data_IF_685064438173
#
_entry.id   IF_685064438173
#
_cell.length_a   1.000
_cell.length_b   1.000
_cell.length_c   1.000
_cell.angle_alpha   90.00
_cell.angle_beta   90.00
_cell.angle_gamma   90.00
#
_symmetry.space_group_name_H-M   'P 1'
#
loop_
_entity.id
_entity.type
_entity.pdbx_description
1 polymer ?
#
# COMPACT_ATOMS: atom_id res chain seq x y z
N UNK A 1 -21.75 2.73 -16.86
CA UNK A 1 -21.18 1.78 -16.21
C UNK A 1 -22.19 0.40 -16.17
N UNK A 2 -21.20 -0.75 -17.16
CA UNK A 2 -21.99 -1.96 -16.78
C UNK A 2 -22.31 -2.26 -15.40
N UNK A 3 -22.73 -3.38 -14.98
CA UNK A 3 -22.60 -3.77 -13.66
C UNK A 3 -21.87 -4.69 -13.27
N UNK A 4 -20.55 -5.15 -13.74
CA UNK A 4 -19.46 -5.49 -13.68
C UNK A 4 -18.84 -4.37 -13.29
N UNK A 5 -18.59 -3.59 -13.84
CA UNK A 5 -17.98 -1.91 -13.39
C UNK A 5 -18.33 -1.39 -12.09
N UNK A 6 -19.60 -1.63 -11.77
CA UNK A 6 -20.01 -0.89 -10.71
C UNK A 6 -19.57 -1.99 -9.99
N UNK A 7 -19.78 -3.32 -9.57
CA UNK A 7 -19.11 -4.51 -8.75
C UNK A 7 -17.69 -3.87 -8.39
N UNK A 8 -16.79 -3.72 -9.66
CA UNK A 8 -15.39 -3.29 -9.19
C UNK A 8 -15.11 -2.19 -8.12
N UNK A 9 -16.08 -1.13 -8.76
CA UNK A 9 -15.89 0.45 -8.02
C UNK A 9 -16.25 0.42 -6.31
N UNK A 10 -17.00 -0.76 -6.27
CA UNK A 10 -18.02 -0.76 -4.95
C UNK A 10 -17.05 -2.05 -4.07
N UNK A 11 -16.34 -2.90 -4.83
CA UNK A 11 -15.44 -3.76 -3.61
C UNK A 11 -14.13 -2.54 -3.66
N UNK A 12 -13.56 -1.97 -4.78
CA UNK A 12 -12.06 -1.07 -4.73
C UNK A 12 -12.73 -0.44 -3.61
N UNK A 13 -13.94 0.66 -3.88
CA UNK A 13 -13.75 1.38 -2.32
C UNK A 13 -13.86 0.84 -1.09
N UNK A 14 -14.63 -0.69 -0.78
CA UNK A 14 -14.77 -1.38 0.18
C UNK A 14 -13.63 -1.61 1.19
N UNK A 15 -12.75 -2.00 -0.03
CA UNK A 15 -11.01 -2.47 0.04
C UNK A 15 -10.34 -1.06 0.50
N UNK A 16 -10.55 -0.04 -0.64
CA UNK A 16 -9.76 1.01 0.24
C UNK A 16 -10.04 1.70 1.82
N UNK A 17 -11.53 1.46 1.85
CA UNK A 17 -11.79 2.07 3.28
C UNK A 17 -11.63 1.25 4.51
N UNK A 18 -11.53 -0.07 3.85
CA UNK A 18 -11.19 -1.18 5.28
C UNK A 18 -9.64 -0.76 5.49
N UNK A 19 -8.83 -0.78 4.58
CA UNK A 19 -7.02 -0.73 4.52
C UNK A 19 -6.95 0.80 5.13
N UNK A 20 -7.54 1.63 5.15
CA UNK A 20 -7.59 3.06 5.68
C UNK A 20 -7.95 2.81 7.09
N UNK A 21 -9.11 1.62 7.69
CA UNK A 21 -9.24 1.64 8.75
C UNK A 21 -8.41 1.09 9.85
N UNK A 22 -7.56 -0.19 8.92
CA UNK A 22 -6.41 -0.99 9.22
C UNK A 22 -5.62 -0.13 9.77
N UNK A 23 -5.19 0.74 8.78
CA UNK A 23 -3.77 1.72 8.98
C UNK A 23 -4.15 2.40 10.53
N UNK A 24 -5.42 3.36 10.22
CA UNK A 24 -5.83 4.26 11.50
C UNK A 24 -5.78 3.15 13.15
N UNK A 25 -6.19 2.05 12.72
CA UNK A 25 -6.32 1.18 13.73
C UNK A 25 -5.14 1.07 14.32
N UNK A 26 -4.02 0.83 13.37
CA UNK A 26 -2.29 0.25 13.87
C UNK A 26 -1.56 1.76 14.68
N UNK A 27 -1.97 2.49 13.70
CA UNK A 27 -1.27 3.99 14.08
C UNK A 27 -2.01 4.21 15.87
N UNK A 28 -2.97 3.89 16.04
CA UNK A 28 -3.71 4.52 17.34
C UNK A 28 -2.93 3.39 18.55
N UNK A 29 -3.02 1.74 17.84
CA UNK A 29 -2.17 0.93 18.38
C UNK A 29 -0.81 1.17 18.66
N UNK A 30 0.16 1.49 17.58
CA UNK A 30 1.10 1.98 18.55
C UNK A 30 1.50 3.37 19.49
N UNK A 31 0.83 4.32 19.19
CA UNK A 31 0.81 5.22 19.96
C UNK A 31 0.33 5.15 21.04
N UNK A 32 -0.74 3.93 21.70
CA UNK A 32 -0.73 3.69 22.75
C UNK A 32 -0.40 2.90 23.53
N UNK A 33 0.92 2.09 22.49
CA UNK A 33 1.59 1.12 23.41
C UNK A 33 2.98 1.81 24.25
N UNK A 34 2.71 1.53 25.69
CA UNK A 34 3.26 2.61 26.42
C UNK A 34 4.90 1.10 26.68
N UNK A 35 4.57 -0.10 26.35
CA UNK A 35 5.85 -1.02 26.04
C UNK A 35 6.72 -0.58 25.37
N UNK A 36 6.78 0.13 24.11
CA UNK A 36 7.39 0.15 23.04
C UNK A 36 8.35 1.77 23.51
N UNK A 37 9.71 1.32 23.27
CA UNK A 37 10.23 2.02 23.33
C UNK A 37 10.18 3.41 21.76
N UNK A 38 10.66 5.33 22.23
CA UNK A 38 10.09 5.72 21.49
C UNK A 38 10.71 5.61 20.09
N UNK A 39 11.75 4.99 20.07
CA UNK A 39 12.24 5.07 18.89
C UNK A 39 11.54 3.53 17.75
N UNK A 40 11.44 2.58 18.41
CA UNK A 40 10.97 1.59 18.01
C UNK A 40 9.46 2.12 17.32
N UNK A 41 8.86 3.32 18.21
CA UNK A 41 7.44 3.62 18.03
C UNK A 41 7.31 4.24 16.46
N UNK A 42 8.20 5.34 16.72
CA UNK A 42 8.96 6.19 15.43
C UNK A 42 9.11 4.92 14.03
N UNK A 43 9.91 4.07 14.36
CA UNK A 43 10.23 3.41 13.05
C UNK A 43 8.84 2.24 12.78
N UNK A 44 7.91 1.97 13.24
CA UNK A 44 6.60 1.65 12.83
C UNK A 44 6.00 2.53 12.49
N UNK A 45 5.99 3.75 12.89
CA UNK A 45 4.91 5.05 11.95
C UNK A 45 5.60 4.81 11.13
N UNK A 46 6.93 5.03 10.82
CA UNK A 46 7.07 5.68 9.12
C UNK A 46 7.05 4.24 8.35
N UNK A 47 7.26 2.73 9.32
CA UNK A 47 6.60 2.02 8.30
C UNK A 47 5.55 1.98 7.63
N UNK A 48 4.27 2.25 8.61
CA UNK A 48 2.89 1.84 7.76
C UNK A 48 2.87 3.18 6.76
N UNK A 49 3.56 4.30 7.22
CA UNK A 49 3.24 5.64 6.11
C UNK A 49 3.73 5.06 4.51
N UNK A 50 5.11 4.56 4.75
CA UNK A 50 6.01 4.19 3.69
C UNK A 50 5.57 2.96 3.23
N UNK A 51 5.05 1.49 3.42
CA UNK A 51 4.64 0.34 2.78
C UNK A 51 3.40 1.05 1.78
N UNK A 52 2.65 1.69 2.25
CA UNK A 52 1.49 1.61 1.08
C UNK A 52 2.33 2.75 -0.41
N UNK A 53 2.99 3.15 -0.41
CA UNK A 53 4.39 3.62 -1.24
C UNK A 53 4.83 2.67 -2.20
N UNK A 54 5.83 2.06 -1.31
CA UNK A 54 6.45 0.80 -1.41
C UNK A 54 6.05 0.12 -2.93
N UNK A 55 4.83 -0.16 -3.21
CA UNK A 55 4.16 -0.82 -4.03
C UNK A 55 4.41 0.06 -5.75
N UNK A 56 3.43 1.37 -5.82
CA UNK A 56 4.31 2.22 -6.19
C UNK A 56 5.72 2.70 -7.08
N UNK A 57 6.21 2.86 -5.45
CA UNK A 57 7.69 2.91 -6.09
C UNK A 57 8.24 2.37 -7.21
N UNK A 58 8.45 0.55 -6.35
CA UNK A 58 8.24 -0.64 -7.06
C UNK A 58 7.57 -0.75 -8.48
N UNK A 59 6.75 -0.07 -8.66
CA UNK A 59 6.07 0.06 -10.05
C UNK A 59 6.90 0.93 -11.09
N UNK A 60 7.34 2.15 -10.19
CA UNK A 60 8.28 3.14 -11.30
C UNK A 60 9.61 2.68 -11.28
N UNK A 61 10.18 1.97 -10.54
CA UNK A 61 11.60 1.27 -10.60
C UNK A 61 11.78 0.12 -11.18
N UNK A 62 10.49 -0.42 -11.86
CA UNK A 62 10.67 -1.73 -12.48
C UNK A 62 10.27 -1.78 -13.35
N UNK A 63 8.63 -1.95 -12.71
CA UNK A 63 7.09 -2.33 -13.65
C UNK A 63 7.71 -1.79 -15.07
N UNK A 64 7.62 -0.31 -14.72
CA UNK A 64 7.71 0.61 -15.91
C UNK A 64 8.31 -0.01 -17.12
N UNK A 65 9.35 -0.63 -16.65
CA UNK A 65 10.84 -1.25 -18.08
C UNK A 65 10.58 -2.07 -18.24
N UNK A 66 9.56 -2.79 -17.88
CA UNK A 66 9.40 -4.60 -18.20
C UNK A 66 9.08 -4.73 -19.98
N UNK A 67 8.07 -3.54 -19.88
CA UNK A 67 7.89 -3.56 -21.53
C UNK A 67 9.05 -3.49 -22.73
N UNK A 68 10.00 -3.06 -21.70
CA UNK A 68 11.35 -2.51 -23.22
C UNK A 68 12.14 -3.89 -22.76
N UNK A 69 12.15 -4.18 -21.95
CA UNK A 69 12.81 -5.70 -21.51
C UNK A 69 12.34 -7.08 -22.30
N UNK A 70 10.98 -6.78 -22.38
CA UNK A 70 10.05 -7.94 -23.23
C UNK A 70 10.60 -8.05 -24.94
N UNK A 71 10.32 -6.56 -24.96
CA UNK A 71 10.93 -6.55 -26.37
C UNK A 71 12.34 -6.58 -26.68
N UNK A 72 13.12 -6.50 -25.83
CA UNK A 72 14.61 -7.19 -26.37
C UNK A 72 14.79 -8.55 -26.18
N UNK A 73 13.79 -9.30 -25.21
CA UNK A 73 13.98 -10.76 -25.67
C UNK A 73 13.04 -11.75 -26.32
N UNK A 74 11.91 -10.95 -26.87
CA UNK A 74 11.84 -11.53 -28.52
C UNK A 74 11.82 -11.18 -29.53
N UNK A 75 13.33 -10.52 -29.94
CA UNK A 75 14.31 -10.23 -31.40
C UNK A 75 15.07 -11.52 -30.95
#
# INVERSE_FOLDING_TARGET
>A
MDFGGLILVVLGAAAAIAYLTFVVVAFVQIVRDRSLAWQAQAIWLVTILMLPLGGTIAWFAVGHRTKEFERMLVR
#
